data_IF_428712502770
#
_entry.id   IF_428712502770
#
_cell.length_a   1.000
_cell.length_b   1.000
_cell.length_c   1.000
_cell.angle_alpha   90.00
_cell.angle_beta   90.00
_cell.angle_gamma   90.00
#
_symmetry.space_group_name_H-M   'P 1'
#
loop_
_entity.id
_entity.type
_entity.pdbx_description
1 polymer ?
#
# COMPACT_ATOMS: atom_id res chain seq x y z
N UNK A 1 -4.07 29.28 -14.13
CA UNK A 1 -4.28 28.05 -13.23
C UNK A 1 -5.55 27.78 -12.63
N UNK A 2 -6.58 26.86 -12.91
CA UNK A 2 -7.95 26.60 -11.86
C UNK A 2 -7.44 26.09 -10.90
N UNK A 3 -7.95 26.77 -9.81
CA UNK A 3 -7.20 27.05 -8.60
C UNK A 3 -7.98 25.62 -7.99
N UNK A 4 -7.58 24.92 -6.87
CA UNK A 4 -8.42 23.70 -6.13
C UNK A 4 -8.33 23.92 -5.27
N UNK A 5 -9.51 24.96 -5.38
CA UNK A 5 -10.15 26.25 -4.48
C UNK A 5 -11.90 25.05 -4.32
N UNK A 6 -12.07 24.35 -3.32
CA UNK A 6 -12.98 23.38 -3.16
C UNK A 6 -13.41 25.18 -2.94
N UNK A 7 -14.55 25.73 -3.57
CA UNK A 7 -15.19 26.85 -3.77
C UNK A 7 -16.13 26.45 -2.31
N UNK A 8 -15.58 27.63 -1.14
CA UNK A 8 -16.22 27.26 -0.24
C UNK A 8 -17.76 28.40 -0.27
N UNK A 9 -18.58 28.45 -1.35
CA UNK A 9 -19.96 28.68 -1.96
C UNK A 9 -20.49 27.30 -2.21
N UNK A 10 -19.55 25.81 -2.39
CA UNK A 10 -20.32 24.90 -2.75
C UNK A 10 -20.90 24.19 -1.20
N UNK A 11 -20.51 24.60 -0.50
CA UNK A 11 -20.09 23.55 0.92
C UNK A 11 -21.23 24.76 2.02
N UNK A 12 -21.13 25.49 1.65
CA UNK A 12 -22.58 26.82 2.19
C UNK A 12 -23.60 26.49 1.80
N UNK A 13 -24.66 26.13 3.15
CA UNK A 13 -26.26 26.38 3.01
C UNK A 13 -27.16 24.99 2.80
N UNK A 14 -26.94 24.15 2.58
CA UNK A 14 -27.25 22.91 2.38
C UNK A 14 -26.83 22.44 3.77
N UNK A 15 -28.06 22.87 4.70
CA UNK A 15 -28.11 22.44 5.91
C UNK A 15 -28.16 20.33 6.05
N UNK A 16 -27.01 20.28 6.34
CA UNK A 16 -26.95 18.68 5.77
C UNK A 16 -28.44 18.25 6.71
N UNK A 17 -29.82 17.74 6.10
CA UNK A 17 -30.72 17.27 6.68
C UNK A 17 -30.15 15.89 7.32
N UNK A 18 -31.04 15.10 8.18
CA UNK A 18 -30.93 13.89 8.52
C UNK A 18 -30.64 12.65 7.49
N UNK A 19 -29.94 13.20 6.10
CA UNK A 19 -30.00 12.12 4.88
C UNK A 19 -28.94 11.20 5.50
N UNK A 20 -28.93 10.32 4.99
CA UNK A 20 -28.74 8.61 4.77
C UNK A 20 -26.93 8.82 3.84
N UNK A 21 -26.19 9.35 4.80
CA UNK A 21 -24.33 9.14 4.17
C UNK A 21 -24.42 8.04 3.25
N UNK A 22 -24.96 6.94 2.98
CA UNK A 22 -24.84 6.02 1.86
C UNK A 22 -25.13 6.68 -0.10
N UNK A 23 -25.98 7.64 0.95
CA UNK A 23 -26.83 8.25 -0.56
C UNK A 23 -25.38 9.79 -1.43
N UNK A 24 -25.50 10.01 0.55
CA UNK A 24 -24.50 11.39 -0.15
C UNK A 24 -23.17 10.76 -1.44
N UNK A 25 -22.63 9.87 -0.61
CA UNK A 25 -21.79 9.24 -1.44
C UNK A 25 -21.84 8.32 -3.00
N UNK A 26 -23.17 8.12 -2.65
CA UNK A 26 -23.40 7.16 -4.46
C UNK A 26 -23.89 8.62 -5.29
N UNK A 27 -24.56 9.80 -4.85
CA UNK A 27 -24.67 10.78 -5.68
C UNK A 27 -22.99 11.85 -5.86
N UNK A 28 -22.11 11.87 -5.35
CA UNK A 28 -20.79 12.52 -5.78
C UNK A 28 -20.13 11.21 -7.07
N UNK A 29 -20.35 9.92 -6.55
CA UNK A 29 -19.88 9.04 -7.50
C UNK A 29 -20.60 9.31 -8.56
N UNK A 30 -21.64 8.81 -9.01
CA UNK A 30 -22.55 9.69 -9.98
C UNK A 30 -22.32 11.03 -10.43
N UNK A 31 -22.56 12.32 -9.90
CA UNK A 31 -21.97 13.16 -10.48
C UNK A 31 -20.80 12.70 -10.87
N UNK A 32 -19.55 12.47 -10.23
CA UNK A 32 -18.33 12.09 -11.01
C UNK A 32 -18.53 11.51 -12.32
N UNK A 33 -19.65 10.68 -12.60
CA UNK A 33 -19.58 10.02 -13.56
C UNK A 33 -19.98 10.52 -14.55
N UNK A 34 -21.01 11.79 -14.48
CA UNK A 34 -21.51 12.30 -15.77
C UNK A 34 -20.68 13.52 -16.59
N UNK A 35 -19.61 13.56 -16.05
CA UNK A 35 -18.02 14.42 -16.09
C UNK A 35 -17.81 13.62 -17.68
N UNK A 36 -17.59 14.56 -18.61
CA UNK A 36 -17.60 13.96 -19.93
C UNK A 36 -15.78 13.94 -20.09
N UNK A 37 -14.77 13.45 -19.27
CA UNK A 37 -13.11 13.53 -19.22
C UNK A 37 -13.31 13.21 -21.21
N UNK A 38 -12.23 14.08 -21.22
CA UNK A 38 -11.22 13.73 -22.66
C UNK A 38 -9.39 14.33 -22.40
N UNK A 39 -9.29 12.92 -23.02
CA UNK A 39 -7.85 12.81 -22.76
C UNK A 39 -7.39 13.42 -24.45
N UNK A 40 -6.54 14.39 -24.95
CA UNK A 40 -5.85 14.20 -26.38
C UNK A 40 -4.96 13.31 -26.45
N UNK A 41 -4.71 13.35 -27.67
CA UNK A 41 -3.09 12.61 -27.85
C UNK A 41 -1.90 13.53 -27.76
N UNK A 42 -1.63 15.16 -27.53
CA UNK A 42 -1.09 15.65 -26.66
C UNK A 42 -0.88 15.17 -24.92
N UNK A 43 -1.48 14.17 -24.75
CA UNK A 43 -1.98 14.08 -22.95
C UNK A 43 -2.27 15.05 -22.59
N UNK A 44 -2.74 16.65 -23.24
CA UNK A 44 -4.19 17.09 -22.08
C UNK A 44 -5.03 16.72 -21.57
N UNK A 45 -5.19 16.53 -19.71
CA UNK A 45 -6.37 16.09 -19.15
C UNK A 45 -7.61 17.04 -19.13
N UNK A 46 -8.93 17.38 -19.98
CA UNK A 46 -9.72 17.89 -19.70
C UNK A 46 -11.05 17.32 -18.57
N UNK A 47 -11.36 18.35 -17.58
CA UNK A 47 -12.41 17.78 -16.95
C UNK A 47 -11.86 17.10 -15.69
N UNK A 48 -10.62 16.27 -15.51
CA UNK A 48 -10.25 15.35 -14.38
C UNK A 48 -10.13 16.04 -13.29
N UNK A 49 -10.04 17.04 -13.30
CA UNK A 49 -10.00 18.40 -12.04
C UNK A 49 -11.50 18.07 -11.38
N UNK A 50 -12.22 18.38 -12.22
CA UNK A 50 -13.81 18.47 -12.02
C UNK A 50 -13.92 17.43 -11.25
N UNK A 51 -14.02 15.89 -11.82
CA UNK A 51 -13.98 14.61 -11.16
C UNK A 51 -13.21 14.10 -9.86
N UNK A 52 -11.91 15.00 -9.74
CA UNK A 52 -11.48 14.95 -8.41
C UNK A 52 -12.13 15.90 -7.60
N UNK A 53 -12.64 16.58 -7.72
CA UNK A 53 -13.14 17.58 -7.08
C UNK A 53 -14.80 16.45 -6.27
N UNK A 54 -15.38 16.48 -7.44
CA UNK A 54 -16.28 15.58 -6.88
C UNK A 54 -16.02 14.11 -5.92
N UNK A 55 -15.07 13.67 -6.04
CA UNK A 55 -14.41 12.66 -5.03
C UNK A 55 -13.76 13.59 -3.43
N UNK A 56 -13.39 14.10 -3.75
CA UNK A 56 -12.83 15.43 -2.64
C UNK A 56 -14.25 15.52 -1.76
N UNK A 57 -15.01 15.94 -2.45
CA UNK A 57 -16.55 16.62 -1.61
C UNK A 57 -17.00 15.10 -0.83
N UNK A 58 -16.77 13.55 -2.13
CA UNK A 58 -17.50 12.63 -1.29
C UNK A 58 -16.51 12.54 -0.17
N UNK A 59 -15.21 12.79 -0.08
CA UNK A 59 -14.25 12.11 1.47
C UNK A 59 -14.72 13.41 2.50
N UNK A 60 -14.66 14.55 2.02
CA UNK A 60 -15.04 15.84 2.84
C UNK A 60 -16.48 15.03 3.87
N UNK A 61 -17.84 14.22 3.23
CA UNK A 61 -18.76 13.82 3.29
C UNK A 61 -18.44 12.82 4.73
N UNK A 62 -17.51 11.85 4.48
CA UNK A 62 -16.44 10.84 5.47
C UNK A 62 -16.08 11.29 6.33
N UNK A 63 -15.38 12.33 6.14
CA UNK A 63 -14.97 13.28 7.54
C UNK A 63 -15.66 13.51 8.56
N UNK A 64 -16.93 14.22 8.13
CA UNK A 64 -17.99 14.78 8.84
C UNK A 64 -18.40 13.68 9.88
N UNK A 65 -18.18 12.47 9.57
CA UNK A 65 -18.82 11.30 10.36
C UNK A 65 -18.34 11.31 11.71
N UNK A 66 -19.06 10.66 12.67
CA UNK A 66 -18.39 10.84 13.74
C UNK A 66 -18.01 9.32 14.19
N UNK A 67 -18.09 8.60 13.46
CA UNK A 67 -17.71 7.01 13.49
C UNK A 67 -17.47 6.76 11.71
N UNK A 68 -16.35 6.64 11.44
CA UNK A 68 -16.11 5.93 10.44
C UNK A 68 -16.61 4.65 10.02
N UNK A 69 -17.75 4.52 8.94
CA UNK A 69 -18.99 3.66 8.34
C UNK A 69 -17.88 3.13 6.63
N UNK A 70 -17.37 2.23 6.93
CA UNK A 70 -17.01 1.18 5.68
C UNK A 70 -17.94 0.86 4.85
N UNK A 71 -18.22 1.22 3.97
CA UNK A 71 -19.19 0.42 3.23
C UNK A 71 -18.75 0.45 1.83
N UNK A 72 -20.33 0.12 1.03
CA UNK A 72 -19.75 -0.15 -0.64
C UNK A 72 -19.81 1.09 -1.33
N UNK A 73 -20.71 2.27 -0.62
CA UNK A 73 -20.23 3.69 -1.54
C UNK A 73 -18.70 4.03 -1.46
N UNK A 74 -18.18 3.96 -0.08
CA UNK A 74 -17.05 4.54 0.46
C UNK A 74 -16.26 3.22 -0.47
N UNK A 75 -15.99 2.13 -0.76
CA UNK A 75 -15.49 1.37 -1.36
C UNK A 75 -15.11 1.88 -2.78
N UNK A 76 -16.26 2.14 -3.24
CA UNK A 76 -16.69 2.35 -4.91
C UNK A 76 -16.01 3.89 -4.59
N UNK A 77 -15.92 4.35 -3.82
CA UNK A 77 -15.51 6.14 -4.37
C UNK A 77 -13.70 6.17 -3.81
N UNK A 78 -13.56 5.20 -3.20
CA UNK A 78 -12.18 5.46 -3.59
C UNK A 78 -11.53 4.53 -4.35
N UNK A 79 -12.35 3.57 -4.87
CA UNK A 79 -11.56 2.28 -6.17
C UNK A 79 -11.53 3.47 -7.27
N UNK A 80 -12.47 4.45 -7.39
CA UNK A 80 -12.96 5.45 -8.53
C UNK A 80 -11.80 6.85 -8.46
N UNK A 81 -11.30 6.85 -7.10
CA UNK A 81 -10.66 7.67 -7.05
C UNK A 81 -8.99 7.24 -7.61
N UNK A 82 -8.97 6.11 -6.58
CA UNK A 82 -7.74 5.63 -7.32
C UNK A 82 -7.41 5.54 -8.68
N UNK A 83 -8.72 4.43 -9.21
CA UNK A 83 -8.20 4.55 -10.95
C UNK A 83 -7.91 5.94 -12.07
N UNK A 84 -8.84 6.74 -11.22
CA UNK A 84 -8.46 8.10 -11.71
C UNK A 84 -6.92 8.77 -11.19
N UNK A 85 -6.33 8.58 -10.16
CA UNK A 85 -4.94 8.76 -9.82
C UNK A 85 -3.98 8.01 -10.86
N UNK A 86 -4.76 6.80 -11.35
CA UNK A 86 -3.63 5.88 -11.60
C UNK A 86 -3.52 6.22 -13.38
N UNK A 87 -4.37 6.20 -14.11
CA UNK A 87 -4.56 7.28 -15.56
C UNK A 87 -4.08 8.21 -15.58
N UNK A 88 -3.15 9.31 -14.59
CA UNK A 88 -2.64 10.43 -14.94
C UNK A 88 -1.43 10.20 -13.97
N UNK A 89 -0.74 9.22 -13.63
CA UNK A 89 0.45 9.02 -12.62
C UNK A 89 1.00 9.81 -13.45
N UNK A 90 1.79 9.23 -14.97
CA UNK A 90 2.78 10.03 -15.44
C UNK A 90 2.66 11.58 -15.80
N UNK A 91 1.04 11.86 -16.15
CA UNK A 91 0.49 13.34 -16.56
C UNK A 91 1.19 14.19 -15.46
N UNK A 92 0.56 13.73 -13.79
CA UNK A 92 1.48 14.40 -12.99
C UNK A 92 2.64 14.54 -12.89
N UNK A 93 3.20 13.88 -13.22
CA UNK A 93 5.12 14.02 -13.32
C UNK A 93 5.48 15.26 -14.19
N UNK A 94 4.87 15.09 -15.45
CA UNK A 94 5.26 16.27 -16.85
C UNK A 94 4.40 17.41 -16.04
N UNK A 95 2.93 17.33 -16.14
CA UNK A 95 2.04 18.45 -15.96
C UNK A 95 1.89 19.23 -14.96
N UNK A 96 2.36 18.23 -14.42
CA UNK A 96 1.85 19.23 -12.37
C UNK A 96 0.38 19.21 -11.88
N UNK A 97 -0.05 17.68 -12.26
CA UNK A 97 -1.49 17.90 -12.18
C UNK A 97 -1.72 18.08 -10.51
N UNK A 98 -2.19 19.31 -10.26
CA UNK A 98 -2.01 19.84 -8.41
C UNK A 98 -3.47 18.95 -7.70
N UNK A 99 -4.24 18.29 -8.45
CA UNK A 99 -5.12 17.50 -7.67
C UNK A 99 -4.44 16.38 -7.52
N UNK A 100 -3.99 15.50 -8.21
CA UNK A 100 -3.55 14.42 -7.62
C UNK A 100 -2.46 14.21 -6.75
N UNK A 101 -1.46 15.23 -6.33
CA UNK A 101 -1.44 14.53 -4.11
C UNK A 101 -2.14 15.26 -3.29
N UNK A 102 -3.07 16.39 -3.96
CA UNK A 102 -4.62 16.46 -3.00
C UNK A 102 -5.55 15.09 -2.64
N UNK A 103 -5.81 14.59 -3.89
CA UNK A 103 -6.66 13.18 -3.67
C UNK A 103 -5.72 12.37 -2.61
N UNK A 104 -4.46 12.14 -3.41
CA UNK A 104 -3.39 10.88 -2.50
C UNK A 104 -3.27 11.21 -1.07
N UNK A 105 -3.57 12.39 -1.16
CA UNK A 105 -3.50 12.63 0.95
C UNK A 105 -4.58 12.37 1.42
N UNK A 106 -5.56 12.62 1.21
CA UNK A 106 -6.76 12.51 0.98
C UNK A 106 -7.13 11.09 1.57
N UNK A 107 -6.84 10.11 0.58
CA UNK A 107 -6.87 8.75 0.56
C UNK A 107 -5.87 8.52 1.46
N UNK A 108 -4.51 8.58 1.72
CA UNK A 108 -4.09 8.69 2.66
C UNK A 108 -4.45 8.45 4.20
N UNK A 109 -4.65 9.80 4.41
CA UNK A 109 -5.04 9.91 6.20
C UNK A 109 -7.17 8.92 6.19
N UNK A 110 -7.66 8.70 5.07
CA UNK A 110 -8.67 7.89 5.20
C UNK A 110 -8.15 6.62 5.58
N UNK A 111 -6.96 5.92 4.70
CA UNK A 111 -6.16 4.65 5.28
C UNK A 111 -6.02 4.89 6.35
N UNK A 112 -5.45 5.62 6.96
CA UNK A 112 -4.56 5.88 8.55
C UNK A 112 -6.06 5.78 9.09
N UNK A 113 -7.02 6.42 9.03
CA UNK A 113 -8.20 6.23 10.18
C UNK A 113 -8.76 4.97 10.35
N UNK A 114 -8.60 4.24 8.73
CA UNK A 114 -9.25 3.05 8.67
C UNK A 114 -8.64 1.96 9.73
N UNK A 115 -7.27 2.14 9.80
CA UNK A 115 -5.80 1.36 9.89
C UNK A 115 -5.94 1.96 11.30
N UNK A 116 -6.62 2.71 12.26
CA UNK A 116 -6.79 3.14 13.60
C UNK A 116 -7.33 2.78 14.42
N UNK A 117 -8.75 2.20 13.88
CA UNK A 117 -10.02 1.95 14.27
C UNK A 117 -10.37 0.54 13.52
N UNK A 118 -9.55 0.09 12.91
CA UNK A 118 -9.44 -2.04 12.56
C UNK A 118 -8.95 -2.78 14.24
N UNK A 119 -9.81 -3.32 14.67
CA UNK A 119 -8.90 -4.24 15.26
C UNK A 119 -8.05 -5.31 15.23
N UNK A 120 -8.15 -5.80 13.60
CA UNK A 120 -7.02 -6.36 13.33
C UNK A 120 -5.74 -5.98 12.46
N UNK A 121 -4.62 -6.37 12.93
CA UNK A 121 -3.23 -6.02 12.70
C UNK A 121 -2.88 -6.91 11.73
N UNK A 122 -1.77 -6.25 10.67
CA UNK A 122 -1.62 -6.18 9.77
C UNK A 122 -0.49 -7.72 9.54
N UNK A 123 -0.79 -8.76 8.75
CA UNK A 123 -0.37 -9.94 9.13
C UNK A 123 1.63 -9.74 8.59
N UNK A 124 2.74 -10.60 9.20
CA UNK A 124 3.84 -10.06 8.90
C UNK A 124 3.69 -11.06 7.48
N UNK A 125 4.31 -10.64 6.85
CA UNK A 125 5.12 -12.13 5.40
C UNK A 125 5.93 -12.27 5.00
N UNK A 126 6.34 -13.63 5.31
CA UNK A 126 7.74 -13.83 5.41
C UNK A 126 7.88 -14.14 3.78
N UNK A 127 9.06 -13.45 3.19
CA UNK A 127 9.59 -13.61 2.66
C UNK A 127 10.57 -14.68 2.69
N UNK A 128 10.36 -16.07 1.66
CA UNK A 128 10.72 -15.72 0.41
C UNK A 128 9.82 -16.51 -0.35
N UNK A 129 8.80 -15.36 -1.65
CA UNK A 129 7.98 -16.15 -2.05
C UNK A 129 8.40 -17.10 -3.38
N UNK A 130 9.12 -18.51 -2.35
CA UNK A 130 8.85 -19.44 -3.67
C UNK A 130 7.38 -20.58 -3.57
N UNK A 131 7.38 -19.98 -5.14
CA UNK A 131 6.10 -20.44 -5.28
C UNK A 131 5.58 -21.84 -4.85
N UNK A 132 5.45 -22.00 -3.81
CA UNK A 132 4.85 -23.20 -3.59
C UNK A 132 3.27 -23.22 -3.64
N UNK A 133 3.06 -24.06 -4.35
CA UNK A 133 2.06 -24.65 -5.32
C UNK A 133 0.90 -23.86 -4.25
N UNK A 134 -0.54 -23.36 -5.78
CA UNK A 134 -1.74 -23.17 -5.45
C UNK A 134 -2.78 -23.68 -4.11
N UNK A 135 -2.12 -24.72 -4.48
CA UNK A 135 -2.53 -25.90 -3.30
C UNK A 135 -2.73 -25.72 -1.81
N UNK A 136 -1.72 -24.38 -1.53
CA UNK A 136 -2.51 -24.08 0.33
C UNK A 136 -2.70 -23.17 0.93
N UNK A 137 -2.92 -22.17 -0.27
CA UNK A 137 -3.84 -20.82 -0.17
C UNK A 137 -5.35 -21.18 -0.07
N UNK A 138 -5.91 -22.05 -0.70
CA UNK A 138 -7.03 -22.62 -1.08
C UNK A 138 -7.52 -23.47 0.33
N UNK A 139 -6.68 -24.07 1.09
CA UNK A 139 -7.06 -23.98 2.33
C UNK A 139 -7.06 -23.78 3.49
N UNK A 140 -6.22 -22.40 3.44
CA UNK A 140 -6.68 -21.20 4.61
C UNK A 140 -7.61 -20.54 4.74
N UNK A 141 -8.37 -20.26 3.18
CA UNK A 141 -9.77 -19.74 2.42
C UNK A 141 -10.71 -20.54 3.52
N UNK A 142 -10.95 -21.81 3.23
CA UNK A 142 -11.75 -22.61 3.76
C UNK A 142 -12.42 -22.66 5.75
N UNK A 143 -11.03 -22.23 6.05
CA UNK A 143 -11.03 -22.46 7.81
C UNK A 143 -11.35 -21.04 8.42
N UNK A 144 -11.22 -19.87 7.44
CA UNK A 144 -11.89 -18.94 8.31
C UNK A 144 -12.82 -18.16 7.64
N UNK A 145 -14.01 -18.86 7.21
CA UNK A 145 -15.05 -18.43 7.19
C UNK A 145 -16.51 -18.81 7.94
N UNK A 146 -16.11 -19.29 9.12
CA UNK A 146 -16.73 -19.95 10.17
C UNK A 146 -16.81 -18.48 11.61
N UNK A 147 -15.87 -17.80 11.56
CA UNK A 147 -16.53 -16.24 12.28
C UNK A 147 -16.83 -15.10 11.70
N UNK A 148 -18.33 -14.61 11.69
CA UNK A 148 -18.53 -13.77 10.94
C UNK A 148 -18.00 -12.50 11.13
N UNK A 149 -16.72 -12.31 10.53
CA UNK A 149 -16.29 -10.73 10.67
C UNK A 149 -17.22 -9.75 10.20
N UNK A 150 -17.29 -8.81 10.62
CA UNK A 150 -18.71 -7.73 10.36
C UNK A 150 -18.29 -6.88 8.68
N UNK A 151 -19.53 -7.25 7.91
CA UNK A 151 -19.15 -6.26 6.84
C UNK A 151 -18.17 -5.45 6.46
N UNK A 152 -18.35 -4.31 7.77
CA UNK A 152 -17.79 -2.96 7.80
C UNK A 152 -16.07 -3.17 7.43
N UNK A 153 -15.45 -4.46 8.58
CA UNK A 153 -13.89 -4.90 8.56
C UNK A 153 -13.32 -5.05 7.08
N UNK A 154 -14.41 -6.37 5.88
CA UNK A 154 -14.20 -6.50 4.78
C UNK A 154 -14.15 -5.19 4.02
N UNK A 155 -15.07 -4.22 4.09
CA UNK A 155 -14.99 -3.18 3.25
C UNK A 155 -13.49 -2.54 3.73
N UNK A 156 -12.74 -2.38 5.27
CA UNK A 156 -12.42 -1.86 5.72
C UNK A 156 -10.69 -2.16 5.06
N UNK A 157 -10.93 -3.51 5.07
CA UNK A 157 -9.60 -4.37 4.61
C UNK A 157 -9.79 -4.14 2.76
N UNK A 158 -10.70 -3.92 2.12
CA UNK A 158 -10.76 -3.60 0.41
C UNK A 158 -10.48 -2.28 0.53
N UNK A 159 -10.34 -0.89 1.30
CA UNK A 159 -10.24 -0.16 0.67
C UNK A 159 -8.45 0.05 1.74
N UNK A 160 -8.38 -0.56 2.60
CA UNK A 160 -6.87 -0.15 2.81
C UNK A 160 -5.98 -0.78 1.31
N UNK A 161 -6.72 -1.75 0.61
CA UNK A 161 -5.68 -3.16 0.16
C UNK A 161 -5.55 -1.66 -1.32
N UNK A 162 -6.50 -1.30 -1.74
CA UNK A 162 -6.40 -0.63 -2.92
C UNK A 162 -6.24 0.81 -2.34
N UNK A 163 -6.03 1.39 -1.54
CA UNK A 163 -4.99 2.44 -0.88
C UNK A 163 -3.35 2.13 -1.05
N UNK A 164 -3.25 0.84 -0.43
CA UNK A 164 -1.87 0.59 -0.35
C UNK A 164 -1.17 -0.01 -1.70
N UNK A 165 -1.82 -0.19 -2.60
CA UNK A 165 -1.73 -0.34 -4.00
C UNK A 165 -0.92 1.07 -4.90
N UNK A 166 -1.96 1.59 -4.53
CA UNK A 166 -2.15 2.92 -4.90
C UNK A 166 -1.07 3.90 -4.98
N UNK A 167 -0.30 3.60 -3.73
CA UNK A 167 0.36 4.17 -2.98
C UNK A 167 1.99 3.76 -3.52
N UNK A 168 2.08 2.11 -3.77
CA UNK A 168 2.94 1.57 -4.19
C UNK A 168 3.16 1.20 -6.12
N UNK A 169 2.31 1.84 -6.26
CA UNK A 169 2.41 2.41 -8.59
C UNK A 169 2.67 3.43 -8.27
N UNK A 170 2.53 4.43 -7.23
CA UNK A 170 2.75 5.61 -7.48
C UNK A 170 4.55 6.34 -6.81
N UNK A 171 5.19 5.23 -6.22
CA UNK A 171 6.28 4.96 -5.95
C UNK A 171 7.51 4.17 -6.55
N UNK A 172 6.73 3.28 -7.55
CA UNK A 172 7.87 2.94 -8.09
C UNK A 172 8.91 3.19 -9.02
N UNK A 173 8.91 4.20 -9.53
CA UNK A 173 9.72 5.02 -10.11
C UNK A 173 10.31 6.01 -9.44
N UNK A 174 9.73 6.74 -8.51
CA UNK A 174 10.41 7.47 -8.05
C UNK A 174 11.09 7.44 -6.44
N UNK A 175 10.94 6.29 -5.90
CA UNK A 175 11.21 5.79 -4.19
C UNK A 175 11.27 4.04 -4.86
N UNK A 176 11.53 3.42 -5.28
CA UNK A 176 11.70 1.81 -5.27
C UNK A 176 11.43 1.21 -3.67
N UNK A 177 12.54 1.33 -2.79
CA UNK A 177 12.16 1.09 -1.14
C UNK A 177 11.03 1.45 -0.68
N UNK A 178 10.21 2.29 -0.96
CA UNK A 178 9.39 2.55 -0.56
C UNK A 178 8.18 2.48 -1.25
N UNK A 179 8.08 1.99 -2.45
CA UNK A 179 7.07 1.40 -3.56
C UNK A 179 7.11 -0.31 -2.90
N UNK A 180 8.37 -0.80 -2.26
CA UNK A 180 8.47 -2.15 -2.25
C UNK A 180 7.30 -2.26 -0.77
N UNK A 181 8.02 -1.31 0.16
CA UNK A 181 7.47 -1.53 1.22
C UNK A 181 5.81 -1.41 1.19
N UNK A 182 5.21 -0.52 0.36
CA UNK A 182 3.97 -0.70 0.35
C UNK A 182 3.36 -1.71 -0.61
N UNK A 183 3.75 -2.40 -1.36
CA UNK A 183 3.47 -3.58 -1.67
C UNK A 183 3.03 -4.82 -1.00
N UNK A 184 4.56 -4.94 0.27
CA UNK A 184 4.54 -5.45 1.36
C UNK A 184 3.04 -5.58 2.16
N UNK A 185 2.96 -3.91 2.21
CA UNK A 185 1.71 -3.83 3.39
C UNK A 185 0.06 -4.31 2.32
N UNK A 186 -0.02 -3.97 1.65
CA UNK A 186 -0.80 -4.21 0.31
C UNK A 186 -0.92 -5.96 0.63
N UNK A 187 -0.32 -6.64 0.56
CA UNK A 187 -0.44 -8.11 0.94
C UNK A 187 -0.12 -8.61 1.82
N UNK A 188 0.23 -7.48 3.12
CA UNK A 188 0.00 -8.46 4.48
C UNK A 188 -1.69 -7.88 5.11
N UNK A 189 -1.93 -6.93 4.46
CA UNK A 189 -3.58 -7.23 4.82
C UNK A 189 -4.62 -8.44 4.38
N UNK A 190 -5.17 -9.03 5.28
CA UNK A 190 -5.87 -10.04 5.04
C UNK A 190 -7.15 -10.19 3.88
N UNK A 191 -6.96 -10.87 2.65
CA UNK A 191 -7.89 -10.89 1.52
C UNK A 191 -9.12 -10.48 2.06
N UNK A 192 -10.29 -9.57 1.29
CA UNK A 192 -11.50 -9.21 1.28
C UNK A 192 -12.36 -10.20 0.12
N UNK A 193 -13.56 -10.80 1.06
CA UNK A 193 -14.46 -10.89 0.29
C UNK A 193 -14.53 -9.73 -1.22
N UNK A 194 -14.42 -9.18 -1.09
CA UNK A 194 -14.90 -7.78 -2.70
C UNK A 194 -13.79 -7.64 -3.28
N UNK A 195 -13.84 -7.21 -4.22
CA UNK A 195 -12.95 -7.02 -5.69
C UNK A 195 -11.49 -6.42 -5.45
N UNK A 196 -10.69 -6.97 -4.27
CA UNK A 196 -9.57 -6.23 -3.43
C UNK A 196 -8.71 -7.14 -4.04
N UNK A 197 -9.11 -8.81 -4.45
CA UNK A 197 -7.88 -9.69 -4.85
C UNK A 197 -7.33 -9.48 -6.08
N UNK A 198 -7.38 -8.44 -7.45
CA UNK A 198 -6.30 -8.52 -8.33
C UNK A 198 -5.41 -7.52 -7.77
N UNK A 199 -5.70 -6.65 -7.25
CA UNK A 199 -4.94 -5.37 -6.67
C UNK A 199 -3.34 -6.27 -5.33
N UNK A 200 -3.91 -7.09 -4.73
CA UNK A 200 -3.06 -8.00 -4.04
C UNK A 200 -2.24 -9.34 -4.97
N UNK A 201 -2.58 -9.28 -6.03
CA UNK A 201 -2.02 -10.74 -6.81
C UNK A 201 -1.01 -9.41 -7.58
N UNK A 202 -1.73 -8.78 -8.22
CA UNK A 202 -0.77 -7.32 -8.80
C UNK A 202 0.49 -7.06 -7.94
N UNK A 203 0.27 -6.97 -7.14
CA UNK A 203 0.76 -6.60 -5.65
C UNK A 203 2.36 -7.38 -5.44
N UNK A 204 1.64 -8.65 -5.72
CA UNK A 204 2.57 -9.99 -5.46
C UNK A 204 3.32 -9.84 -6.75
N UNK A 205 3.30 -9.56 -8.00
CA UNK A 205 3.82 -10.08 -9.19
C UNK A 205 4.92 -8.82 -9.60
N UNK A 206 4.63 -7.51 -9.11
CA UNK A 206 5.14 -6.34 -9.33
C UNK A 206 6.44 -6.60 -7.80
N UNK A 207 6.13 -6.74 -6.81
CA UNK A 207 7.26 -7.27 -5.74
C UNK A 207 7.98 -8.13 -5.93
N UNK A 208 7.67 -9.68 -6.40
CA UNK A 208 8.55 -9.90 -7.15
C UNK A 208 9.51 -9.59 -8.16
N UNK A 209 8.74 -9.34 -9.56
CA UNK A 209 9.78 -8.10 -10.15
C UNK A 209 10.86 -7.25 -9.60
N UNK A 210 10.29 -6.63 -8.69
CA UNK A 210 11.16 -5.50 -8.13
C UNK A 210 12.07 -6.21 -7.44
N UNK A 211 11.66 -6.97 -6.40
CA UNK A 211 13.02 -7.74 -5.58
C UNK A 211 14.14 -8.44 -7.01
N UNK A 212 13.34 -9.52 -7.84
CA UNK A 212 14.52 -9.60 -9.18
C UNK A 212 15.39 -8.54 -9.76
N UNK A 213 14.78 -7.64 -10.16
CA UNK A 213 15.86 -6.44 -10.83
C UNK A 213 16.77 -5.92 -9.20
N UNK A 214 16.53 -6.24 -8.24
CA UNK A 214 17.40 -5.44 -7.04
C UNK A 214 18.28 -6.46 -7.18
N UNK A 215 18.24 -7.89 -7.10
CA UNK A 215 19.12 -8.74 -6.77
C UNK A 215 20.10 -8.99 -8.23
N UNK A 216 19.73 -8.46 -9.82
CA UNK A 216 20.40 -8.89 -10.35
C UNK A 216 21.62 -7.04 -10.83
N UNK A 217 20.46 -5.85 -10.50
CA UNK A 217 21.35 -5.30 -10.96
C UNK A 217 22.56 -5.00 -9.58
N UNK A 218 22.90 -5.24 -8.23
CA UNK A 218 23.70 -5.70 -6.96
C UNK A 218 24.57 -7.00 -8.10
N UNK A 219 25.10 -6.85 -9.46
CA UNK A 219 26.15 -7.63 -10.14
C UNK A 219 27.26 -7.17 -8.76
N UNK A 220 28.18 -8.11 -8.33
CA UNK A 220 28.88 -7.55 -7.75
C UNK A 220 30.05 -6.43 -8.60
N UNK A 221 30.14 -5.69 -7.61
CA UNK A 221 31.34 -4.46 -8.61
C UNK A 221 32.42 -5.71 -7.76
N UNK A 222 33.16 -6.53 -8.66
CA UNK A 222 34.42 -6.98 -8.24
C UNK A 222 35.71 -6.08 -8.40
N UNK A 223 35.63 -5.10 -7.03
CA UNK A 223 36.74 -4.13 -7.40
C UNK A 223 38.04 -5.35 -7.96
N UNK A 224 38.04 -4.78 -9.13
CA UNK A 224 39.25 -5.53 -9.66
C UNK A 224 40.74 -6.00 -9.20
N UNK A 225 41.01 -7.09 -8.38
CA UNK A 225 42.41 -7.23 -7.63
C UNK A 225 42.33 -8.19 -8.45
N UNK A 226 43.21 -8.45 -9.63
CA UNK A 226 43.93 -9.41 -9.96
C UNK A 226 44.11 -10.52 -8.63
N UNK A 227 43.63 -11.58 -8.57
CA UNK A 227 44.64 -12.98 -9.04
C UNK A 227 43.68 -14.37 -8.23
N UNK A 228 43.05 -15.12 -9.51
CA UNK A 228 43.63 -16.51 -9.14
C UNK A 228 42.77 -17.31 -8.23
N UNK A 229 41.67 -18.42 -8.60
CA UNK A 229 41.64 -19.62 -7.97
C UNK A 229 40.46 -20.24 -7.11
N UNK A 230 39.73 -21.13 -7.79
CA UNK A 230 38.62 -22.00 -7.22
C UNK A 230 37.19 -21.73 -6.71
N UNK A 231 36.30 -21.91 -7.75
CA UNK A 231 34.77 -22.37 -7.01
C UNK A 231 34.74 -23.14 -5.53
N UNK A 232 33.67 -22.81 -5.32
CA UNK A 232 33.08 -23.50 -4.54
C UNK A 232 31.18 -22.48 -4.46
N UNK A 233 30.10 -23.25 -4.85
CA UNK A 233 28.95 -23.21 -5.27
C UNK A 233 28.57 -22.94 -3.49
N UNK A 234 28.39 -21.76 -2.78
CA UNK A 234 27.60 -21.59 -1.49
C UNK A 234 26.36 -21.04 -1.95
N UNK A 235 25.37 -21.68 -1.50
CA UNK A 235 23.96 -20.80 -1.46
C UNK A 235 23.29 -19.93 -0.72
N UNK A 236 23.75 -18.68 -0.84
CA UNK A 236 23.73 -17.55 -0.17
C UNK A 236 22.24 -17.17 0.36
N UNK A 237 22.53 -17.56 1.94
CA UNK A 237 21.85 -17.26 2.56
C UNK A 237 21.25 -15.90 2.99
N UNK A 238 19.98 -15.16 2.60
CA UNK A 238 20.24 -13.83 2.84
C UNK A 238 19.93 -13.72 5.21
N UNK A 239 20.55 -13.32 5.55
CA UNK A 239 20.10 -12.86 7.03
C UNK A 239 19.18 -11.79 7.42
N UNK A 240 18.40 -12.30 8.29
CA UNK A 240 17.41 -11.42 8.54
C UNK A 240 17.55 -10.53 10.27
N UNK A 241 17.39 -9.30 10.39
CA UNK A 241 18.19 -9.06 11.33
C UNK A 241 16.63 -8.90 12.63
N UNK A 242 17.12 -9.75 13.61
CA UNK A 242 16.20 -9.90 14.88
C UNK A 242 15.48 -8.69 15.28
N UNK A 243 15.60 -7.59 15.21
CA UNK A 243 14.96 -6.52 15.76
C UNK A 243 13.89 -6.03 15.07
N UNK A 244 14.23 -5.63 13.56
CA UNK A 244 13.64 -4.80 12.35
C UNK A 244 13.40 -5.50 11.53
N UNK A 245 13.73 -6.73 11.01
CA UNK A 245 13.29 -7.66 10.16
C UNK A 245 14.19 -7.65 8.62
N UNK A 246 14.98 -6.18 8.87
CA UNK A 246 16.03 -6.13 7.82
C UNK A 246 16.58 -7.31 6.95
N UNK A 247 16.83 -7.33 5.80
CA UNK A 247 17.98 -8.33 5.42
C UNK A 247 19.06 -7.88 5.11
N UNK A 248 20.38 -8.56 5.08
CA UNK A 248 21.61 -7.80 4.51
C UNK A 248 22.76 -8.88 4.41
N UNK A 249 22.89 -8.90 3.33
CA UNK A 249 24.40 -10.06 2.97
C UNK A 249 24.89 -10.49 3.90
N UNK A 250 25.61 -9.36 4.66
CA UNK A 250 26.70 -9.11 6.06
C UNK A 250 25.90 -8.44 6.79
N UNK A 251 25.84 -9.10 7.84
CA UNK A 251 25.01 -8.41 9.35
C UNK A 251 26.28 -9.06 10.62
N UNK A 252 26.56 -8.21 11.33
CA UNK A 252 26.92 -8.09 12.88
C UNK A 252 26.16 -9.63 13.64
N UNK A 253 26.73 -10.14 14.43
CA UNK A 253 26.14 -11.40 14.95
C UNK A 253 26.27 -11.11 16.44
N UNK A 254 25.44 -10.87 17.16
CA UNK A 254 26.11 -11.26 18.93
C UNK A 254 27.21 -12.30 19.49
N UNK A 255 27.82 -11.60 19.54
CA UNK A 255 29.44 -12.19 19.92
C UNK A 255 29.56 -12.94 21.11
N UNK A 256 28.32 -13.55 21.83
CA UNK A 256 27.89 -13.98 22.72
C UNK A 256 27.49 -15.75 22.53
N UNK A 257 26.46 -15.46 21.30
CA UNK A 257 25.53 -16.62 21.31
C UNK A 257 25.56 -17.15 19.60
N UNK A 258 26.50 -15.76 18.97
CA UNK A 258 26.94 -16.22 17.29
C UNK A 258 25.62 -16.54 16.52
N UNK A 259 24.32 -16.80 17.20
CA UNK A 259 23.26 -17.25 16.80
C UNK A 259 22.35 -15.78 16.08
N UNK A 260 22.23 -14.77 16.50
CA UNK A 260 21.44 -13.55 16.47
C UNK A 260 22.33 -12.21 15.47
N UNK A 261 21.52 -11.70 14.59
CA UNK A 261 21.95 -11.30 13.43
C UNK A 261 21.69 -9.60 13.67
N UNK A 262 22.12 -8.56 13.57
CA UNK A 262 21.77 -7.04 13.43
C UNK A 262 22.10 -6.29 12.71
N UNK A 263 21.61 -5.54 12.03
CA UNK A 263 21.82 -4.41 10.83
C UNK A 263 22.65 -3.41 11.22
N UNK A 264 22.80 -2.89 12.76
CA UNK A 264 23.36 -2.29 13.47
C UNK A 264 23.49 -2.24 14.73
N UNK A 265 24.44 -1.92 15.16
CA UNK A 265 24.52 -2.33 17.08
C UNK A 265 23.13 -1.23 17.19
N UNK A 266 22.60 -0.12 17.12
CA UNK A 266 21.38 0.31 17.41
C UNK A 266 20.25 -0.52 17.56
N UNK A 267 20.09 -1.69 16.55
CA UNK A 267 19.10 -2.70 16.61
C UNK A 267 19.75 -3.70 17.50
N UNK A 268 21.06 -4.01 17.70
CA UNK A 268 21.22 -4.84 18.97
C UNK A 268 20.70 -4.38 20.71
N UNK A 269 21.13 -2.87 20.70
CA UNK A 269 20.97 -2.18 21.55
C UNK A 269 19.14 -2.70 22.03
N UNK A 270 18.71 -2.46 21.53
CA UNK A 270 17.05 -2.34 21.43
C UNK A 270 16.52 -3.45 21.79
N UNK A 271 17.15 -4.66 20.67
CA UNK A 271 16.57 -6.04 20.95
C UNK A 271 17.45 -6.59 22.25
N UNK A 272 18.51 -6.18 22.98
CA UNK A 272 18.73 -6.37 24.36
C UNK A 272 18.48 -7.19 25.26
N UNK A 273 17.09 -6.22 26.03
CA UNK A 273 16.46 -7.06 26.60
C UNK A 273 15.66 -8.15 26.55
N UNK A 274 14.98 -8.21 24.82
CA UNK A 274 14.30 -9.85 24.51
C UNK A 274 15.59 -10.75 24.71
N UNK A 275 16.61 -10.45 23.66
CA UNK A 275 17.44 -11.38 23.68
C UNK A 275 18.07 -11.84 24.85
N UNK A 276 18.33 -11.04 26.05
CA UNK A 276 18.93 -11.68 27.19
C UNK A 276 18.06 -13.05 27.63
N UNK A 277 16.83 -13.23 27.35
CA UNK A 277 16.13 -14.81 27.43
C UNK A 277 16.56 -15.34 27.66
N UNK A 278 16.92 -15.32 26.06
CA UNK A 278 17.43 -16.52 24.83
C UNK A 278 19.14 -16.66 24.90
N UNK A 279 19.56 -15.18 24.78
CA UNK A 279 21.40 -15.35 24.58
C UNK A 279 22.13 -15.96 26.08
N UNK A 280 21.93 -17.87 25.04
CA UNK A 280 22.84 -18.70 25.77
C UNK A 280 23.81 -18.60 25.23
N UNK A 281 25.36 -19.23 26.04
CA UNK A 281 26.60 -19.51 25.76
C UNK A 281 26.57 -21.09 25.16
#
# INVERSE_FOLDING_TARGET
MPSIVLSKVAIAQEEIPNTDFSKCLQRTTEAASTINQKHDSLSECHQCHEIANQYLLGFQWVKQQPTLVCNAPLLKLVQQSVELIRNHIDMARVQHLVWVPVLMNTLRELGKTIKDECSESDRMVSLPLCIESESEEEQLYNHSTKRGTSSHEDYGRAIRITIYYCRASMCEELDLPKSIHYYRKCISVRPSQYESQPFQVSARTALQHLIAEQYHNKRPSLTSRTSSISSITTSSCSMACANCGVEKRAMPVCSRCKSQYYCSIQCLKIHKPVHQIDCHL
#
